data_IF_219246537463
#
_entry.id   IF_219246537463
#
_cell.length_a   1.000
_cell.length_b   1.000
_cell.length_c   1.000
_cell.angle_alpha   90.00
_cell.angle_beta   90.00
_cell.angle_gamma   90.00
#
_symmetry.space_group_name_H-M   'P 1'
#
loop_
_entity.id
_entity.type
_entity.pdbx_description
1 polymer ?
#
# COMPACT_ATOMS: atom_id res chain seq x y z
N UNK A 1 -10.48 -8.23 3.58
CA UNK A 1 -8.87 -8.45 2.81
C UNK A 1 -8.25 -7.66 4.02
N UNK A 2 -7.28 -8.81 4.58
CA UNK A 2 -6.59 -8.35 5.67
C UNK A 2 -5.19 -8.56 5.23
N UNK A 3 -3.98 -7.01 5.92
CA UNK A 3 -2.90 -6.77 5.66
C UNK A 3 -2.24 -6.45 6.89
N UNK A 4 -1.55 -7.33 7.20
CA UNK A 4 -0.39 -7.36 8.31
C UNK A 4 1.08 -6.59 7.98
N UNK A 5 2.21 -5.77 8.27
CA UNK A 5 3.33 -6.04 7.97
C UNK A 5 3.63 -4.88 9.48
N UNK A 6 5.08 -6.19 9.79
CA UNK A 6 5.70 -5.41 10.92
C UNK A 6 7.24 -5.82 10.38
N UNK A 7 8.20 -4.62 10.53
CA UNK A 7 9.34 -4.27 10.69
C UNK A 7 9.91 -3.87 11.54
N UNK A 8 11.55 -4.37 11.90
CA UNK A 8 12.56 -3.92 12.97
C UNK A 8 13.69 -3.83 12.27
N UNK A 9 14.09 -2.28 12.32
CA UNK A 9 15.77 -2.00 11.86
C UNK A 9 16.70 -1.53 12.80
N UNK A 10 17.65 -3.14 13.55
CA UNK A 10 18.61 -2.68 14.38
C UNK A 10 20.10 -2.72 13.64
N UNK A 11 20.45 -1.51 14.64
CA UNK A 11 22.50 -1.15 14.02
C UNK A 11 23.07 -1.68 15.42
N UNK A 12 23.64 -2.71 15.70
CA UNK A 12 24.01 -3.26 16.60
C UNK A 12 23.13 -3.70 18.36
N UNK A 13 22.74 -3.15 19.08
CA UNK A 13 22.10 -3.39 20.07
C UNK A 13 20.65 -2.48 20.12
N UNK A 14 20.76 -1.26 19.10
CA UNK A 14 19.87 -0.33 19.33
C UNK A 14 19.30 -0.59 18.04
N UNK A 15 17.49 -0.12 18.45
CA UNK A 15 16.67 0.07 17.83
C UNK A 15 16.84 0.83 16.71
N UNK A 16 16.93 0.91 15.23
CA UNK A 16 17.00 2.58 14.70
C UNK A 16 16.02 2.58 13.80
N UNK A 17 14.89 1.64 13.65
CA UNK A 17 13.38 2.09 13.23
C UNK A 17 12.47 0.97 13.59
N UNK A 18 11.25 1.47 13.90
CA UNK A 18 10.54 -0.17 14.32
C UNK A 18 8.98 0.60 13.47
N UNK A 19 8.43 -0.46 12.92
CA UNK A 19 7.18 -0.36 11.94
C UNK A 19 6.11 -1.32 12.34
N UNK A 20 4.73 -1.24 12.53
CA UNK A 20 4.22 -2.25 12.75
C UNK A 20 2.62 -1.56 12.00
N UNK A 21 2.23 -2.34 10.71
CA UNK A 21 1.08 -2.08 10.31
C UNK A 21 -0.24 -3.27 10.39
N UNK A 22 -1.21 -3.11 10.90
CA UNK A 22 -2.48 -3.80 10.52
C UNK A 22 -3.63 -3.40 9.95
N UNK A 23 -3.65 -4.09 8.96
CA UNK A 23 -5.58 -3.52 8.38
C UNK A 23 -6.07 -4.33 8.07
N UNK A 24 -7.57 -3.97 8.29
CA UNK A 24 -8.52 -4.50 7.47
C UNK A 24 -9.74 -4.10 7.02
N UNK A 25 -9.87 -4.56 5.11
CA UNK A 25 -10.31 -3.90 4.16
C UNK A 25 -11.90 -4.61 3.59
N UNK A 26 -12.66 -4.52 3.72
CA UNK A 26 -13.69 -4.81 3.09
C UNK A 26 -14.47 -4.29 1.39
N UNK A 27 -14.09 -5.06 0.75
CA UNK A 27 -14.30 -4.89 -0.45
C UNK A 27 -15.59 -4.90 -1.42
N UNK A 28 -15.97 -4.50 -1.82
CA UNK A 28 -17.70 -5.14 -2.83
C UNK A 28 -17.17 -4.25 -4.27
N UNK A 29 -17.64 -4.92 -5.40
CA UNK A 29 -18.03 -4.55 -6.53
C UNK A 29 -16.78 -3.76 -7.29
N UNK A 30 -15.10 -3.72 -6.45
CA UNK A 30 -14.21 -2.88 -6.57
C UNK A 30 -14.00 -1.87 -5.73
N UNK A 31 -15.32 -1.68 -4.91
CA UNK A 31 -15.66 -0.53 -3.99
C UNK A 31 -14.89 -0.71 -2.53
N UNK A 32 -14.25 0.10 -1.68
CA UNK A 32 -13.96 0.23 -0.67
C UNK A 32 -15.38 0.42 0.39
N UNK A 33 -15.74 -0.89 0.94
CA UNK A 33 -17.29 -0.84 2.13
C UNK A 33 -16.49 -0.61 3.18
N UNK A 34 -15.58 -0.86 4.22
CA UNK A 34 -14.86 -0.43 5.06
C UNK A 34 -13.23 -0.46 5.42
N UNK A 35 -12.87 0.10 6.28
CA UNK A 35 -11.39 0.63 6.80
C UNK A 35 -11.33 0.39 7.99
N UNK A 36 -10.65 -0.33 8.40
CA UNK A 36 -9.86 -0.67 10.30
C UNK A 36 -8.77 -0.71 9.95
N UNK A 37 -7.46 0.43 10.47
CA UNK A 37 -6.42 -0.14 10.68
C UNK A 37 -5.60 0.38 11.72
N UNK A 38 -4.73 -0.20 12.28
CA UNK A 38 -3.64 0.64 13.27
C UNK A 38 -2.07 0.47 13.07
N UNK A 39 -1.35 1.84 13.11
CA UNK A 39 -0.08 1.97 12.28
C UNK A 39 0.65 2.15 13.68
N UNK A 40 1.72 1.51 14.28
CA UNK A 40 2.72 2.16 15.36
C UNK A 40 4.07 2.04 14.34
N UNK A 41 4.62 3.58 15.06
CA UNK A 41 5.74 3.69 13.81
C UNK A 41 6.46 4.49 15.18
N UNK A 42 7.92 3.66 15.52
CA UNK A 42 8.50 4.40 16.73
C UNK A 42 7.70 4.75 17.59
N UNK A 43 7.00 3.96 18.13
CA UNK A 43 5.93 4.00 19.59
C UNK A 43 5.05 4.74 19.09
N UNK A 44 4.70 5.44 18.00
CA UNK A 44 3.97 6.25 17.88
C UNK A 44 2.90 5.92 17.07
N UNK A 45 1.27 5.54 17.70
CA UNK A 45 0.47 5.11 16.74
C UNK A 45 -0.69 5.54 16.24
N UNK A 46 -1.11 5.52 15.04
CA UNK A 46 -1.75 6.00 14.30
C UNK A 46 -3.21 4.64 13.70
N UNK A 47 -4.47 5.22 13.86
CA UNK A 47 -6.01 4.54 13.60
C UNK A 47 -6.41 5.03 12.67
N UNK A 48 -7.04 4.37 11.56
CA UNK A 48 -7.88 5.16 10.51
C UNK A 48 -8.84 4.18 10.37
N UNK A 49 -10.24 4.50 10.61
CA UNK A 49 -11.81 4.23 10.90
C UNK A 49 -12.45 4.75 9.21
N UNK A 50 -12.98 3.63 8.37
CA UNK A 50 -13.56 3.92 6.83
C UNK A 50 -14.30 3.18 7.19
N UNK A 51 -15.79 3.84 6.31
CA UNK A 51 -16.99 3.56 5.64
C UNK A 51 -17.82 4.68 4.87
N UNK A 52 -18.39 3.46 3.83
CA UNK A 52 -18.50 3.46 2.79
C UNK A 52 -20.25 4.55 3.03
N UNK A 53 -20.43 5.24 2.24
CA UNK A 53 -21.41 6.66 2.60
C UNK A 53 -22.60 7.13 1.16
N UNK A 54 -23.46 7.42 1.44
CA UNK A 54 -24.19 8.04 0.13
C UNK A 54 -23.24 9.29 -0.86
N UNK A 55 -22.39 9.98 0.00
CA UNK A 55 -21.59 10.92 -0.70
C UNK A 55 -20.35 10.55 -0.89
N UNK A 56 -19.84 8.88 -0.86
CA UNK A 56 -18.54 8.90 -0.73
C UNK A 56 -17.98 8.05 0.08
N UNK A 57 -16.60 7.98 0.57
CA UNK A 57 -16.08 7.15 1.21
C UNK A 57 -15.58 8.41 2.72
N UNK A 58 -16.79 7.99 3.98
CA UNK A 58 -15.65 8.71 4.61
C UNK A 58 -14.67 7.96 5.67
N UNK A 59 -13.82 9.09 6.01
CA UNK A 59 -12.49 8.28 6.53
C UNK A 59 -12.14 9.13 7.70
N UNK A 60 -11.78 8.69 8.92
CA UNK A 60 -11.63 9.23 10.11
C UNK A 60 -9.95 8.95 10.34
N UNK A 61 -9.20 9.78 10.37
CA UNK A 61 -8.04 9.45 11.15
C UNK A 61 -7.61 10.30 12.41
N UNK A 62 -5.95 10.41 12.65
CA UNK A 62 -5.52 11.76 13.69
C UNK A 62 -5.73 13.08 12.96
N UNK A 63 -6.01 13.66 11.90
CA UNK A 63 -6.18 14.86 11.29
C UNK A 63 -8.46 14.88 11.13
N UNK A 64 -8.77 14.02 11.60
CA UNK A 64 -10.09 14.81 11.67
C UNK A 64 -10.84 14.07 10.66
N UNK A 65 -12.14 14.33 10.59
CA UNK A 65 -12.91 13.06 9.08
C UNK A 65 -12.93 13.93 8.24
N UNK A 66 -12.98 13.21 7.27
CA UNK A 66 -13.11 13.66 5.57
C UNK A 66 -13.55 12.60 5.14
N UNK A 67 -14.29 13.00 3.60
CA UNK A 67 -14.84 12.22 2.72
C UNK A 67 -14.15 12.16 1.18
N UNK A 68 -13.72 10.81 1.27
CA UNK A 68 -12.96 10.75 -0.01
C UNK A 68 -13.76 10.69 -1.17
N UNK A 69 -13.43 10.52 -2.43
CA UNK A 69 -14.44 9.78 -3.86
C UNK A 69 -14.70 8.11 -3.17
N UNK A 70 -15.80 7.60 -3.71
CA UNK A 70 -16.47 6.26 -3.26
C UNK A 70 -15.30 5.25 -4.26
N UNK A 71 -14.22 5.78 -5.01
CA UNK A 71 -13.48 5.10 -6.10
C UNK A 71 -12.86 5.06 -5.24
N UNK A 72 -12.18 5.91 -4.58
CA UNK A 72 -10.54 6.40 -4.08
C UNK A 72 -10.01 4.85 -3.65
N UNK A 73 -8.91 4.36 -4.29
CA UNK A 73 -8.09 3.52 -3.45
C UNK A 73 -7.30 3.77 -2.35
N UNK A 74 -6.93 2.70 -1.47
CA UNK A 74 -6.31 3.19 -0.30
C UNK A 74 -4.13 2.60 -0.61
N UNK A 75 -3.62 3.20 0.08
CA UNK A 75 -2.07 2.90 0.28
C UNK A 75 -1.70 1.47 0.49
N UNK A 76 -2.87 0.54 0.84
CA UNK A 76 -2.91 -0.94 0.97
C UNK A 76 -2.82 -1.76 -0.10
N UNK A 77 -3.42 -1.06 -1.59
CA UNK A 77 -3.49 -1.63 -3.03
C UNK A 77 -2.83 -1.89 -3.84
N UNK A 78 -1.43 -2.01 -3.13
CA UNK A 78 -0.75 -2.51 -4.35
C UNK A 78 -0.85 -3.51 -5.17
N UNK A 79 -2.02 -4.08 -4.83
CA UNK A 79 -2.28 -5.49 -5.24
C UNK A 79 -3.46 -5.47 -6.44
N UNK A 80 -4.14 -4.08 -6.41
CA UNK A 80 -5.31 -3.73 -7.27
C UNK A 80 -4.65 -2.22 -8.74
N UNK A 81 -4.52 -3.44 -9.94
CA UNK A 81 -3.71 -2.98 -10.97
C UNK A 81 -4.50 -1.58 -11.19
N UNK A 82 -5.82 -0.80 -10.78
CA UNK A 82 -6.50 0.10 -11.12
C UNK A 82 -5.70 1.10 -10.81
N UNK A 83 -4.51 1.18 -9.12
CA UNK A 83 -3.63 2.18 -8.44
C UNK A 83 -2.73 2.76 -9.43
N UNK A 84 -2.68 1.96 -10.72
CA UNK A 84 -1.41 2.88 -11.71
C UNK A 84 -2.01 3.84 -12.52
N UNK A 85 -3.17 4.05 -12.39
CA UNK A 85 -3.87 5.17 -13.19
C UNK A 85 -4.41 6.67 -11.73
N UNK A 86 -3.94 5.88 -10.48
CA UNK A 86 -4.68 7.20 -9.40
C UNK A 86 -3.47 8.29 -9.24
N UNK A 87 -4.04 9.07 -9.29
CA UNK A 87 -2.90 10.76 -8.59
C UNK A 87 -2.82 10.80 -7.41
N UNK A 88 -3.90 9.91 -6.57
CA UNK A 88 -4.07 10.46 -5.17
C UNK A 88 -5.06 8.91 -4.16
N UNK A 89 -4.20 8.84 -3.07
CA UNK A 89 -5.30 7.90 -2.53
C UNK A 89 -5.19 7.63 -0.96
N UNK A 90 -6.27 7.63 -0.29
CA UNK A 90 -6.54 7.02 1.04
C UNK A 90 -5.22 6.97 1.40
N UNK A 91 -4.57 7.18 2.78
CA UNK A 91 -3.42 7.04 3.40
C UNK A 91 -4.31 6.22 4.52
N UNK A 92 -4.46 4.93 3.97
CA UNK A 92 -4.48 3.72 5.17
C UNK A 92 -3.80 3.47 6.65
N UNK A 93 -2.61 4.60 6.59
CA UNK A 93 -1.62 4.14 7.86
C UNK A 93 -2.24 5.42 8.60
N UNK A 94 -2.02 6.77 8.18
CA UNK A 94 -2.36 7.55 9.42
C UNK A 94 -3.52 8.45 9.03
N UNK A 95 -4.28 8.51 7.59
CA UNK A 95 -5.43 8.66 7.68
C UNK A 95 -5.26 10.30 6.79
N UNK A 96 -6.66 10.81 5.97
CA UNK A 96 -6.21 11.52 4.91
C UNK A 96 -5.65 11.10 3.31
N UNK A 97 -5.75 12.51 2.90
CA UNK A 97 -5.75 11.84 0.77
C UNK A 97 -3.99 12.37 1.09
N UNK A 98 -3.32 11.36 0.47
CA UNK A 98 -1.46 11.36 0.35
C UNK A 98 -1.96 11.02 -1.31
N UNK A 99 -0.46 11.90 -1.91
CA UNK A 99 -0.09 12.02 -3.53
C UNK A 99 0.07 10.63 -3.73
N UNK A 100 0.24 10.22 -5.12
CA UNK A 100 0.72 9.11 -5.92
C UNK A 100 1.40 9.21 -6.92
N UNK A 101 2.50 9.27 -7.12
CA UNK A 101 3.26 9.18 -8.68
C UNK A 101 3.74 7.39 -9.02
N UNK A 102 3.18 7.39 -9.98
CA UNK A 102 3.30 5.75 -10.81
C UNK A 102 4.25 5.97 -12.14
N UNK A 103 5.41 5.34 -12.67
CA UNK A 103 5.38 5.78 -14.01
C UNK A 103 5.97 4.29 -14.57
N UNK A 104 5.67 3.92 -15.54
CA UNK A 104 5.76 2.87 -16.11
C UNK A 104 7.22 2.56 -16.93
N UNK A 105 7.79 1.72 -16.97
CA UNK A 105 9.33 1.12 -17.26
C UNK A 105 9.54 0.61 -18.53
N UNK A 106 9.09 -0.75 -18.17
CA UNK A 106 9.76 -1.59 -19.31
C UNK A 106 8.59 -2.59 -18.90
N UNK A 107 8.65 -3.55 -20.11
CA UNK A 107 8.15 -5.17 -19.75
C UNK A 107 9.60 -5.84 -19.68
N UNK A 108 9.56 -6.94 -18.89
CA UNK A 108 10.87 -7.82 -18.74
C UNK A 108 10.36 -9.21 -18.32
N UNK A 109 10.69 -10.21 -18.20
CA UNK A 109 10.99 -11.83 -17.83
C UNK A 109 11.61 -11.49 -16.27
N UNK A 110 10.70 -11.67 -15.22
CA UNK A 110 11.58 -11.92 -14.07
C UNK A 110 11.22 -13.10 -13.35
N UNK A 111 12.17 -13.48 -12.49
CA UNK A 111 12.09 -15.02 -11.64
C UNK A 111 11.48 -14.82 -10.61
N UNK A 112 10.12 -15.17 -9.71
CA UNK A 112 9.49 -15.86 -9.03
C UNK A 112 9.13 -16.82 -8.55
N UNK A 113 9.50 -17.48 -7.44
CA UNK A 113 9.72 -19.10 -6.93
C UNK A 113 10.83 -19.57 -7.99
N UNK A 114 11.40 -19.94 -8.81
CA UNK A 114 12.25 -19.95 -9.61
C UNK A 114 11.20 -20.41 -11.34
N UNK A 115 10.02 -19.73 -11.30
CA UNK A 115 9.43 -19.87 -12.27
C UNK A 115 9.68 -18.37 -12.89
N UNK A 116 9.91 -18.41 -14.47
CA UNK A 116 10.11 -16.58 -15.46
C UNK A 116 8.78 -16.64 -15.45
N UNK A 117 8.25 -15.40 -15.42
CA UNK A 117 7.00 -14.55 -15.34
C UNK A 117 7.36 -13.28 -16.20
N UNK A 118 6.72 -13.58 -16.91
CA UNK A 118 6.68 -12.00 -17.91
C UNK A 118 5.55 -10.69 -17.63
N UNK A 119 6.37 -9.54 -16.85
CA UNK A 119 5.78 -8.48 -16.36
C UNK A 119 6.51 -7.16 -16.85
N UNK A 120 5.56 -6.26 -16.39
CA UNK A 120 5.40 -5.00 -16.71
C UNK A 120 5.83 -4.55 -15.57
N UNK A 121 7.27 -3.40 -15.03
CA UNK A 121 7.96 -2.60 -13.96
C UNK A 121 7.47 -1.68 -14.26
N UNK A 122 6.94 -0.78 -12.89
CA UNK A 122 6.62 0.33 -12.51
C UNK A 122 7.67 0.82 -11.87
N UNK A 123 7.71 2.40 -11.53
CA UNK A 123 8.26 2.97 -10.42
C UNK A 123 6.97 3.43 -9.47
N UNK A 124 7.09 3.57 -8.67
CA UNK A 124 6.01 3.64 -7.52
C UNK A 124 7.08 4.96 -6.64
N UNK A 125 5.80 6.40 -6.22
CA UNK A 125 6.41 7.12 -5.06
C UNK A 125 5.17 7.66 -4.27
N UNK A 126 4.97 7.56 -3.03
CA UNK A 126 4.52 7.92 -1.60
C UNK A 126 4.90 8.72 -1.14
N UNK A 127 4.41 9.80 0.09
CA UNK A 127 5.18 10.36 0.65
C UNK A 127 6.11 9.48 1.58
N UNK A 128 5.70 8.26 1.78
CA UNK A 128 6.05 6.94 2.65
C UNK A 128 6.91 5.97 2.06
N UNK A 129 6.62 6.06 0.87
CA UNK A 129 6.67 4.61 0.52
C UNK A 129 7.12 4.89 -0.75
N UNK A 130 8.57 4.44 -1.51
CA UNK A 130 8.88 4.71 -2.97
C UNK A 130 9.54 3.42 -3.01
N UNK A 131 9.25 2.93 -4.58
CA UNK A 131 9.91 1.55 -5.02
C UNK A 131 9.76 1.05 -6.23
N UNK A 132 9.67 0.23 -6.72
CA UNK A 132 9.51 -0.67 -8.23
C UNK A 132 8.27 -1.74 -7.87
N UNK A 133 7.60 -1.53 -8.59
CA UNK A 133 6.08 -2.89 -8.91
C UNK A 133 6.13 -3.23 -9.82
N UNK A 134 5.67 -4.67 -9.87
CA UNK A 134 5.59 -5.69 -11.38
C UNK A 134 4.21 -6.29 -11.06
N UNK A 135 3.50 -5.97 -12.25
CA UNK A 135 2.47 -6.82 -12.70
C UNK A 135 2.60 -7.47 -13.41
N UNK A 136 2.00 -8.53 -13.56
CA UNK A 136 2.05 -9.49 -15.04
C UNK A 136 0.56 -9.01 -15.85
N UNK A 137 0.52 -9.77 -17.29
CA UNK A 137 0.38 -9.78 -18.57
C UNK A 137 -1.62 -9.97 -18.20
N UNK A 138 -1.60 -10.30 -16.68
CA UNK A 138 -3.02 -10.81 -16.30
C UNK A 138 -3.58 -9.39 -15.56
N UNK A 139 -2.90 -8.42 -15.63
CA UNK A 139 -2.53 -7.15 -14.46
C UNK A 139 -2.75 -7.72 -13.00
N UNK A 140 -1.79 -9.31 -12.45
CA UNK A 140 -1.73 -9.09 -11.32
C UNK A 140 -0.79 -8.87 -10.57
N UNK A 141 -0.46 -8.48 -9.43
CA UNK A 141 0.74 -7.67 -8.31
C UNK A 141 1.74 -9.14 -8.31
N UNK A 142 2.47 -9.23 -9.16
CA UNK A 142 3.66 -10.45 -8.85
C UNK A 142 4.79 -10.21 -7.85
N UNK A 143 5.31 -8.76 -7.70
CA UNK A 143 6.73 -8.77 -7.11
C UNK A 143 6.57 -6.91 -6.76
N UNK A 144 7.66 -6.89 -5.42
CA UNK A 144 7.70 -5.43 -5.32
C UNK A 144 9.10 -4.93 -4.22
N UNK A 145 10.07 -4.14 -4.67
CA UNK A 145 11.29 -3.89 -4.53
C UNK A 145 10.67 -2.45 -4.01
N UNK A 146 10.54 -2.06 -2.80
CA UNK A 146 10.04 -0.63 -1.97
C UNK A 146 10.53 -0.41 -0.83
N UNK A 147 10.99 0.75 -0.63
CA UNK A 147 11.94 1.35 0.37
C UNK A 147 11.12 2.43 1.39
N UNK A 148 11.31 1.84 2.68
CA UNK A 148 10.66 2.84 3.65
C UNK A 148 11.72 3.25 4.62
N UNK A 149 11.82 4.23 5.13
CA UNK A 149 12.39 4.70 6.20
C UNK A 149 14.15 4.43 6.07
N UNK A 150 14.52 3.99 5.10
CA UNK A 150 15.83 3.30 4.71
C UNK A 150 15.82 1.96 4.91
N UNK A 151 14.86 1.33 4.81
CA UNK A 151 14.70 -0.28 5.05
C UNK A 151 14.07 -0.58 3.67
N UNK A 152 14.93 -1.41 3.06
CA UNK A 152 14.25 -2.10 1.76
C UNK A 152 13.22 -3.73 2.33
N UNK A 153 12.02 -3.27 1.32
CA UNK A 153 10.90 -3.90 1.41
C UNK A 153 10.92 -5.47 0.13
N UNK A 154 11.11 -6.57 0.16
CA UNK A 154 10.87 -7.56 -1.24
C UNK A 154 9.40 -8.04 -0.57
N UNK A 155 8.52 -8.06 -1.54
CA UNK A 155 7.59 -8.53 -1.59
C UNK A 155 7.06 -9.64 -3.16
N UNK A 156 7.27 -10.77 -2.73
CA UNK A 156 6.99 -11.49 -4.18
C UNK A 156 5.82 -12.60 -3.78
N UNK A 157 5.32 -12.97 -4.71
CA UNK A 157 3.66 -13.93 -4.94
C UNK A 157 4.51 -14.84 -4.71
N UNK A 158 4.34 -15.60 -3.13
CA UNK A 158 3.97 -17.03 -3.05
C UNK A 158 3.42 -18.21 -3.70
N UNK A 159 3.65 -19.39 -4.17
CA UNK A 159 3.31 -20.01 -4.77
C UNK A 159 2.01 -20.49 -4.72
#
# INVERSE_FOLDING_TARGET
MSTEVELMVKKFFVTMFSYRHRSEEVWRDGRLMALNSETTEDGVTFRVDGAAVPRGFRVVGNAGPFIAAAATLTSNCLWNYAILGEETMIDAQRGGVIGLSVRRLADEDIVIAGRSVAATRFRLITPDLAGTIWYDRANQWVSGELERSGATLQYRLEP
#
